data_IF_027773785365
#
_entry.id   IF_027773785365
#
_cell.length_a   1.000
_cell.length_b   1.000
_cell.length_c   1.000
_cell.angle_alpha   90.00
_cell.angle_beta   90.00
_cell.angle_gamma   90.00
#
_symmetry.space_group_name_H-M   'P 1'
#
loop_
_entity.id
_entity.type
_entity.pdbx_description
1 polymer ?
#
# COMPACT_ATOMS: atom_id res chain seq x y z
N UNK A 1 20.41 12.85 -1.34
CA UNK A 1 19.95 11.78 -0.39
C UNK A 1 20.65 10.57 -0.87
N UNK A 2 20.55 8.62 -0.53
CA UNK A 2 20.83 7.91 -1.73
C UNK A 2 19.45 7.15 -1.94
N UNK A 3 18.71 6.56 -2.72
CA UNK A 3 18.01 5.86 -3.14
C UNK A 3 17.63 4.72 -2.06
N UNK A 4 18.88 3.74 -2.24
CA UNK A 4 18.53 2.81 -1.13
C UNK A 4 19.88 3.04 0.29
N UNK A 5 18.59 3.19 1.66
CA UNK A 5 19.12 3.79 2.61
C UNK A 5 20.04 2.61 3.13
N UNK A 6 19.28 1.30 3.13
CA UNK A 6 19.73 -0.36 3.85
C UNK A 6 19.88 -1.01 2.79
N UNK A 7 20.29 -2.31 2.75
CA UNK A 7 20.48 -3.22 2.34
C UNK A 7 21.00 -5.09 3.28
N UNK A 8 20.09 -5.80 3.44
CA UNK A 8 20.45 -6.55 4.39
C UNK A 8 20.34 -8.21 3.81
N UNK A 9 21.17 -9.13 3.48
CA UNK A 9 20.43 -10.46 3.21
C UNK A 9 21.17 -11.49 4.37
N UNK A 10 19.94 -12.08 4.68
CA UNK A 10 20.04 -13.48 5.47
C UNK A 10 20.80 -14.59 4.94
N UNK A 11 21.71 -15.79 5.95
CA UNK A 11 22.10 -16.51 5.02
C UNK A 11 21.11 -17.53 4.12
N UNK A 12 19.95 -17.54 5.01
CA UNK A 12 18.63 -18.85 4.50
C UNK A 12 17.86 -18.08 3.26
N UNK A 13 17.49 -18.52 2.10
CA UNK A 13 16.57 -18.60 1.59
C UNK A 13 15.36 -17.70 2.54
N UNK A 14 14.45 -17.09 1.58
CA UNK A 14 13.41 -16.75 2.52
C UNK A 14 12.50 -15.18 1.78
N UNK A 15 11.50 -14.53 2.11
CA UNK A 15 10.97 -13.59 1.71
C UNK A 15 12.08 -11.96 2.06
N UNK A 16 11.91 -11.54 1.11
CA UNK A 16 12.38 -10.23 0.92
C UNK A 16 11.34 -9.12 1.46
N UNK A 17 11.31 -8.24 2.60
CA UNK A 17 10.75 -7.16 2.86
C UNK A 17 11.32 -6.06 2.17
N UNK A 18 10.69 -4.95 1.59
CA UNK A 18 10.91 -4.09 0.90
C UNK A 18 10.30 -2.87 1.81
N UNK A 19 10.70 -1.55 2.56
CA UNK A 19 10.12 -1.25 2.93
C UNK A 19 10.52 0.54 2.06
N UNK A 20 9.70 1.32 1.94
CA UNK A 20 9.44 2.37 1.15
C UNK A 20 9.17 3.34 2.06
N UNK A 21 9.90 4.57 2.17
CA UNK A 21 9.24 6.46 2.59
C UNK A 21 9.44 7.11 2.00
N UNK A 22 8.64 8.00 2.34
CA UNK A 22 9.01 9.46 1.51
C UNK A 22 8.79 8.97 -0.21
N UNK A 23 7.75 8.94 -0.64
CA UNK A 23 6.59 8.58 -1.52
C UNK A 23 6.35 10.26 -1.88
N UNK A 24 5.62 10.72 -0.13
CA UNK A 24 5.81 12.24 -1.08
C UNK A 24 6.78 12.80 -0.25
N UNK A 25 7.31 13.98 -0.49
CA UNK A 25 8.67 14.74 0.41
C UNK A 25 8.12 15.34 1.88
N UNK A 26 6.80 15.49 1.72
CA UNK A 26 6.45 16.07 2.71
C UNK A 26 5.89 15.20 4.06
N UNK A 27 6.40 14.09 3.82
CA UNK A 27 6.16 12.83 4.81
C UNK A 27 7.30 11.92 5.15
N UNK A 28 8.39 12.46 5.86
CA UNK A 28 9.94 12.12 6.18
C UNK A 28 9.86 11.05 7.07
N UNK A 29 8.78 10.77 7.81
CA UNK A 29 8.57 10.19 9.11
C UNK A 29 9.00 8.30 8.67
N UNK A 30 8.11 7.69 7.55
CA UNK A 30 8.99 6.49 7.19
C UNK A 30 10.50 6.45 6.60
N UNK A 31 11.17 7.55 6.30
CA UNK A 31 12.24 7.59 5.77
C UNK A 31 13.33 7.32 7.57
N UNK A 32 12.82 8.60 7.68
CA UNK A 32 13.33 8.31 9.75
C UNK A 32 13.25 6.76 10.29
N UNK A 33 11.63 5.91 9.91
CA UNK A 33 11.98 5.05 10.85
C UNK A 33 12.46 3.75 9.92
N UNK A 34 12.91 3.73 8.57
CA UNK A 34 13.67 3.07 8.00
C UNK A 34 15.18 3.16 8.34
N UNK A 35 16.00 4.24 8.10
CA UNK A 35 17.31 4.66 8.91
C UNK A 35 16.69 4.54 10.80
N UNK A 36 16.41 4.65 11.29
CA UNK A 36 16.42 3.79 12.53
C UNK A 36 16.52 2.36 12.82
N UNK A 37 15.66 2.10 12.03
CA UNK A 37 15.39 -0.21 11.79
C UNK A 37 16.68 -0.62 11.48
N UNK A 38 17.30 0.32 10.13
CA UNK A 38 18.58 0.13 9.61
C UNK A 38 19.88 -0.06 10.67
N UNK A 39 19.89 0.67 11.31
CA UNK A 39 20.49 1.29 12.63
C UNK A 39 20.53 -0.83 14.03
N UNK A 40 19.11 -0.67 14.04
CA UNK A 40 19.36 -1.76 14.66
C UNK A 40 19.61 -2.81 14.26
N UNK A 41 19.00 -3.49 12.84
CA UNK A 41 19.42 -4.48 12.26
C UNK A 41 20.91 -4.79 11.93
N UNK A 42 21.74 -3.94 12.37
CA UNK A 42 23.04 -4.05 12.48
C UNK A 42 23.90 -4.57 13.42
N UNK A 43 23.26 -4.61 14.66
CA UNK A 43 23.50 -5.51 15.84
C UNK A 43 22.63 -6.67 15.56
N UNK A 44 21.29 -6.73 15.57
CA UNK A 44 20.24 -7.76 15.51
C UNK A 44 20.26 -9.14 14.66
N UNK A 45 20.98 -8.41 13.00
CA UNK A 45 21.14 -9.38 11.84
C UNK A 45 19.63 -9.72 11.47
N UNK A 46 19.78 -10.37 10.37
CA UNK A 46 18.91 -11.09 9.77
C UNK A 46 18.65 -12.68 9.58
N UNK A 47 17.81 -13.75 9.60
CA UNK A 47 18.05 -14.67 9.83
C UNK A 47 18.02 -15.35 8.18
N UNK A 48 16.79 -15.26 7.57
CA UNK A 48 16.27 -15.51 6.26
C UNK A 48 16.32 -14.47 5.50
N UNK A 49 16.32 -14.81 3.91
CA UNK A 49 15.57 -13.92 3.62
C UNK A 49 16.52 -12.27 3.26
N UNK A 50 15.69 -11.27 3.25
CA UNK A 50 15.84 -9.84 2.64
C UNK A 50 15.44 -8.97 3.58
N UNK A 51 15.85 -7.67 3.89
CA UNK A 51 15.40 -6.27 4.17
C UNK A 51 16.16 -5.08 3.07
N UNK A 52 15.26 -4.67 2.24
CA UNK A 52 15.36 -2.82 1.77
C UNK A 52 14.61 -2.53 1.59
N UNK A 53 15.66 -1.21 2.36
CA UNK A 53 14.77 -0.01 2.98
C UNK A 53 15.68 0.96 1.89
N UNK A 54 14.66 1.85 1.42
CA UNK A 54 13.97 2.14 -0.52
C UNK A 54 13.86 4.49 0.21
N UNK A 55 14.20 5.15 -0.24
CA UNK A 55 13.66 6.25 0.06
C UNK A 55 12.91 6.40 -1.39
N UNK A 56 11.93 6.91 -1.30
CA UNK A 56 11.03 7.43 -2.66
C UNK A 56 11.10 8.84 -3.50
N UNK A 57 10.46 9.82 -3.32
CA UNK A 57 10.80 10.70 -4.33
C UNK A 57 11.68 11.60 -3.69
N UNK A 58 12.93 10.99 -4.34
CA UNK A 58 14.61 12.02 -3.67
C UNK A 58 14.31 13.82 -4.07
N UNK A 59 13.91 13.93 -4.71
CA UNK A 59 13.64 15.12 -5.09
C UNK A 59 12.70 16.20 -4.14
N UNK A 60 11.39 15.60 -4.33
CA UNK A 60 10.29 16.06 -3.19
C UNK A 60 11.18 15.83 -1.62
N UNK A 61 11.52 14.78 -1.20
CA UNK A 61 12.59 14.82 0.09
C UNK A 61 13.16 16.14 0.21
N UNK A 62 13.93 16.13 -0.25
CA UNK A 62 15.11 17.63 -0.18
C UNK A 62 14.46 18.98 -0.32
N UNK A 63 13.09 18.92 -1.08
CA UNK A 63 12.39 20.41 -1.05
C UNK A 63 11.31 20.08 0.25
N UNK A 64 11.42 19.50 0.77
CA UNK A 64 10.08 19.20 1.80
C UNK A 64 8.93 19.52 1.48
N UNK A 65 8.32 18.86 -0.17
CA UNK A 65 7.50 19.45 -0.74
C UNK A 65 6.64 18.04 -0.93
N UNK A 66 5.43 17.65 -0.87
CA UNK A 66 4.82 16.58 -1.38
C UNK A 66 5.20 15.76 -3.04
N UNK A 67 5.30 16.56 -3.83
CA UNK A 67 5.73 16.27 -5.59
C UNK A 67 6.65 17.52 -5.38
N UNK A 68 6.73 17.20 -6.61
CA UNK A 68 7.52 18.80 -7.57
C UNK A 68 7.02 19.25 -9.18
N UNK A 69 6.65 17.72 -9.38
CA UNK A 69 5.72 18.07 -10.90
C UNK A 69 4.31 17.79 -10.66
N UNK A 70 4.51 15.95 -10.14
CA UNK A 70 3.54 15.51 -10.67
C UNK A 70 3.67 14.23 -9.33
N UNK A 71 2.33 14.41 -8.49
CA UNK A 71 2.34 13.54 -7.87
C UNK A 71 2.68 11.71 -8.01
N UNK A 72 4.05 11.16 -7.54
CA UNK A 72 4.60 9.99 -7.72
C UNK A 72 3.26 9.12 -7.22
N UNK A 73 2.93 8.71 -6.62
CA UNK A 73 1.72 7.82 -6.25
C UNK A 73 0.07 8.21 -7.02
N UNK A 74 0.56 8.44 -8.29
CA UNK A 74 -0.69 8.60 -9.30
C UNK A 74 -0.02 8.55 -10.82
N UNK A 75 1.36 8.11 -10.98
CA UNK A 75 1.97 7.74 -12.36
C UNK A 75 2.13 6.49 -12.44
N UNK A 76 1.96 5.26 -11.35
CA UNK A 76 2.35 4.11 -11.77
C UNK A 76 1.55 3.21 -12.99
N UNK A 77 0.38 3.46 -13.19
CA UNK A 77 -0.24 2.71 -14.31
C UNK A 77 -0.27 3.27 -15.74
N UNK A 78 -0.39 4.86 -15.46
CA UNK A 78 -0.52 6.20 -17.05
C UNK A 78 1.15 6.36 -17.31
N UNK A 79 1.94 6.19 -16.16
CA UNK A 79 3.42 7.20 -16.24
C UNK A 79 3.12 8.16 -16.18
N UNK A 80 4.22 9.06 -15.48
CA UNK A 80 4.58 10.43 -15.51
C UNK A 80 4.95 10.75 -17.09
N UNK A 81 4.60 12.23 -17.29
CA UNK A 81 5.53 12.81 -18.49
C UNK A 81 6.66 13.00 -18.42
N UNK A 82 7.39 12.14 -19.79
CA UNK A 82 9.05 12.22 -19.71
C UNK A 82 9.81 13.17 -19.20
N UNK A 83 9.71 14.54 -18.96
CA UNK A 83 10.32 15.50 -18.86
C UNK A 83 10.59 15.97 -17.65
N UNK A 84 9.41 15.25 -16.89
CA UNK A 84 8.69 15.79 -15.13
C UNK A 84 9.76 15.01 -14.70
N UNK A 85 10.07 15.32 -13.58
CA UNK A 85 11.22 14.76 -12.25
C UNK A 85 10.88 13.94 -11.67
N UNK A 86 8.91 13.50 -11.71
CA UNK A 86 8.50 12.27 -10.76
C UNK A 86 8.84 10.86 -12.07
N UNK A 87 8.77 11.37 -13.33
CA UNK A 87 9.17 10.76 -14.47
C UNK A 87 10.59 9.49 -13.90
N UNK A 88 11.35 10.57 -13.93
CA UNK A 88 12.93 9.83 -13.42
C UNK A 88 12.87 8.58 -12.13
N UNK A 89 12.02 9.88 -10.94
CA UNK A 89 12.11 8.68 -9.79
C UNK A 89 11.15 7.68 -10.21
N UNK A 90 10.33 7.79 -10.82
CA UNK A 90 9.42 6.30 -10.97
C UNK A 90 10.21 5.23 -11.99
N UNK A 91 11.30 5.96 -13.19
CA UNK A 91 12.10 4.82 -13.42
C UNK A 91 12.97 4.53 -12.65
N UNK A 92 13.88 5.06 -11.96
CA UNK A 92 14.72 4.57 -10.94
C UNK A 92 14.09 3.35 -9.96
N UNK A 93 12.85 3.85 -9.47
CA UNK A 93 12.52 2.92 -8.63
C UNK A 93 12.04 1.69 -8.78
N UNK A 94 11.18 1.88 -10.20
CA UNK A 94 11.39 0.44 -11.44
C UNK A 94 12.12 -0.48 -11.51
N UNK A 95 13.55 -0.34 -11.56
CA UNK A 95 14.50 -0.69 -11.86
C UNK A 95 15.29 -1.15 -10.60
N UNK A 96 15.06 -0.48 -9.62
CA UNK A 96 15.64 -1.01 -8.50
C UNK A 96 14.40 -2.39 -7.91
N UNK A 97 13.58 -1.80 -8.44
CA UNK A 97 12.26 -3.60 -8.08
C UNK A 97 12.33 -4.10 -8.86
N UNK A 98 12.84 -4.67 -9.78
CA UNK A 98 13.38 -5.22 -11.13
C UNK A 98 14.43 -6.11 -10.30
N UNK A 99 15.21 -4.94 -9.99
CA UNK A 99 16.96 -5.90 -9.73
C UNK A 99 16.77 -6.38 -8.18
N UNK A 100 15.89 -5.91 -7.32
CA UNK A 100 15.08 -6.76 -5.63
C UNK A 100 14.28 -7.88 -6.22
N UNK A 101 13.49 -8.17 -7.21
CA UNK A 101 12.97 -8.87 -7.60
C UNK A 101 13.67 -10.54 -7.83
N UNK A 102 14.53 -9.98 -9.33
CA UNK A 102 15.70 -10.96 -9.74
C UNK A 102 16.52 -11.39 -8.67
N UNK A 103 17.15 -10.76 -7.55
CA UNK A 103 18.11 -11.13 -6.66
C UNK A 103 17.51 -11.82 -5.52
N UNK A 104 16.19 -11.63 -5.40
CA UNK A 104 15.27 -12.21 -4.19
C UNK A 104 15.12 -13.93 -4.18
N UNK A 105 15.60 -14.58 -3.20
CA UNK A 105 15.26 -16.01 -2.60
C UNK A 105 14.41 -16.23 -2.22
N UNK A 106 13.44 -15.79 -2.43
CA UNK A 106 12.17 -15.86 -2.02
C UNK A 106 10.85 -14.58 -2.65
N UNK A 107 10.00 -15.04 -1.70
CA UNK A 107 8.54 -13.88 -2.07
C UNK A 107 8.82 -12.20 -1.39
N UNK A 108 8.81 -11.83 -2.22
CA UNK A 108 9.07 -9.58 -2.29
C UNK A 108 7.40 -9.17 -1.41
N UNK A 109 7.86 -8.81 -0.34
CA UNK A 109 6.45 -8.04 0.03
C UNK A 109 7.24 -6.51 -0.04
N UNK A 110 6.03 -5.75 0.04
CA UNK A 110 6.59 -4.19 -0.07
C UNK A 110 5.46 -3.47 0.82
N UNK A 111 6.03 -2.68 1.73
CA UNK A 111 5.12 -1.65 2.55
C UNK A 111 6.09 -0.47 2.06
N UNK A 112 4.54 0.76 1.84
CA UNK A 112 4.92 2.02 1.81
C UNK A 112 4.55 3.03 3.03
N UNK A 113 5.57 3.29 2.99
CA UNK A 113 4.79 4.28 4.71
C UNK A 113 4.51 5.35 4.39
N UNK A 114 3.30 5.77 4.38
CA UNK A 114 3.04 7.56 4.93
C UNK A 114 2.34 7.95 5.98
N UNK A 115 2.35 9.55 6.03
CA UNK A 115 1.38 10.13 6.98
C UNK A 115 0.45 10.59 6.23
N UNK A 116 -0.72 11.26 7.32
CA UNK A 116 -1.86 11.95 7.12
C UNK A 116 -1.09 13.36 6.99
N UNK A 117 -2.63 14.15 6.50
CA UNK A 117 -2.57 15.46 7.04
C UNK A 117 -3.61 15.96 8.14
N UNK A 118 -5.02 15.03 8.35
CA UNK A 118 -5.60 14.86 9.26
C UNK A 118 -5.43 13.90 10.80
N UNK A 119 -5.47 14.19 11.65
CA UNK A 119 -5.66 13.22 13.12
C UNK A 119 -6.44 11.92 12.75
N UNK A 120 -6.11 11.02 13.18
CA UNK A 120 -6.48 9.31 13.38
C UNK A 120 -5.43 8.41 13.77
N UNK A 121 -6.23 7.63 13.61
CA UNK A 121 -4.98 5.80 14.26
C UNK A 121 -4.47 5.64 12.92
N UNK A 122 -3.17 4.93 13.40
CA UNK A 122 -2.18 4.30 12.32
C UNK A 122 -3.41 2.94 11.45
N UNK A 123 -3.08 3.10 10.41
CA UNK A 123 -3.89 2.20 9.65
C UNK A 123 -3.14 1.48 8.70
N UNK A 124 -3.86 0.03 7.65
CA UNK A 124 -2.75 0.12 6.73
C UNK A 124 -4.12 0.09 5.71
N UNK A 125 -4.07 0.28 4.21
CA UNK A 125 -4.19 0.61 3.03
C UNK A 125 -3.66 -0.27 1.83
N UNK A 126 -4.85 -1.08 1.48
CA UNK A 126 -4.42 -2.05 0.29
C UNK A 126 -5.15 -2.33 -0.36
N UNK A 127 -4.98 -3.17 -1.88
CA UNK A 127 -5.56 -3.40 -2.38
C UNK A 127 -6.71 -5.06 -2.21
N UNK A 128 -7.85 -5.10 -2.47
CA UNK A 128 -8.47 -6.93 -2.00
C UNK A 128 -7.59 -7.80 -2.47
N UNK A 129 -6.62 -8.37 -2.41
CA UNK A 129 -6.30 -9.38 -2.63
C UNK A 129 -5.77 -10.38 -1.37
N UNK A 130 -6.13 -11.22 -1.76
CA UNK A 130 -5.64 -12.07 -0.23
C UNK A 130 -3.68 -12.42 0.11
N UNK A 131 -3.17 -12.19 -0.81
CA UNK A 131 -1.46 -11.42 0.13
C UNK A 131 -1.69 -10.55 0.37
N UNK A 132 -2.15 -9.97 0.17
CA UNK A 132 -2.20 -8.41 0.54
C UNK A 132 -2.81 -8.30 1.76
N UNK A 133 -3.97 -8.92 2.28
CA UNK A 133 -4.77 -8.92 3.38
C UNK A 133 -3.55 -9.77 4.59
N UNK A 134 -2.89 -11.15 3.94
CA UNK A 134 -2.00 -11.49 4.91
C UNK A 134 -1.37 -10.81 5.22
N UNK A 135 -0.06 -10.13 4.58
CA UNK A 135 0.64 -8.85 5.12
C UNK A 135 0.32 -8.28 5.80
N UNK A 136 -1.45 -7.46 5.60
CA UNK A 136 -1.46 -6.28 6.74
C UNK A 136 -1.97 -6.78 7.71
N UNK A 137 -2.61 -8.14 7.89
CA UNK A 137 -3.08 -8.30 9.09
C UNK A 137 -1.72 -9.03 10.05
N UNK A 138 -0.55 -8.76 9.64
CA UNK A 138 0.62 -9.24 10.70
C UNK A 138 0.57 -7.59 11.51
N UNK A 139 0.06 -6.90 11.22
CA UNK A 139 -0.03 -5.57 12.09
C UNK A 139 -1.09 -5.45 12.59
N UNK A 140 -1.49 -5.26 14.26
CA UNK A 140 -2.43 -4.87 15.41
C UNK A 140 -3.33 -3.69 14.86
N UNK A 141 -3.25 -2.85 13.70
CA UNK A 141 -4.54 -1.93 13.24
C UNK A 141 -4.95 -1.99 12.44
N UNK A 142 -6.27 -1.06 11.96
CA UNK A 142 -7.15 -1.10 11.17
C UNK A 142 -6.69 -1.09 9.92
N UNK A 143 -7.37 -2.18 8.82
CA UNK A 143 -7.11 -2.23 7.61
C UNK A 143 -8.02 -1.49 6.78
N UNK A 144 -8.14 -0.88 5.68
CA UNK A 144 -8.64 -0.75 4.64
C UNK A 144 -8.59 -0.97 3.64
N UNK A 145 -9.90 -1.75 3.34
CA UNK A 145 -9.73 -2.63 2.03
C UNK A 145 -10.22 -1.60 1.13
N UNK A 146 -10.12 -1.48 -0.24
CA UNK A 146 -10.14 -0.96 -1.44
C UNK A 146 -9.80 0.43 -1.58
N UNK A 147 -9.28 0.83 -0.97
CA UNK A 147 -8.25 2.40 -0.78
C UNK A 147 -7.08 2.59 -2.25
N UNK A 148 -6.88 1.24 -2.84
CA UNK A 148 -5.64 1.46 -3.66
C UNK A 148 -6.67 1.15 -5.06
N UNK A 149 -8.06 0.77 -4.74
CA UNK A 149 -8.84 0.33 -6.16
C UNK A 149 -9.13 1.72 -6.82
N UNK A 150 -9.51 2.67 -5.75
CA UNK A 150 -10.16 4.16 -5.78
C UNK A 150 -8.77 5.18 -6.08
N UNK A 151 -7.78 4.66 -5.73
CA UNK A 151 -6.84 5.86 -6.31
C UNK A 151 -5.92 5.01 -7.41
N UNK A 152 -6.60 5.48 -8.78
CA UNK A 152 -6.04 4.90 -9.72
C UNK A 152 -4.47 5.47 -9.97
N UNK A 153 -3.39 4.68 -10.66
CA UNK A 153 -1.93 5.16 -10.70
C UNK A 153 -1.07 4.91 -9.25
N UNK A 154 -1.67 4.47 -8.19
CA UNK A 154 -0.54 4.14 -7.08
C UNK A 154 -0.28 3.11 -7.24
N UNK A 155 1.32 2.98 -6.19
CA UNK A 155 2.11 1.72 -6.38
C UNK A 155 1.71 1.04 -5.90
N UNK A 156 0.75 0.69 -5.16
CA UNK A 156 -0.04 -0.30 -4.42
C UNK A 156 -0.49 -1.18 -5.67
N UNK A 157 -1.23 -0.18 -5.99
CA UNK A 157 -2.02 -0.79 -7.14
C UNK A 157 -1.53 -1.21 -8.49
N UNK A 158 -0.20 -0.98 -9.04
CA UNK A 158 0.59 -1.16 -9.89
C UNK A 158 1.11 -2.50 -9.32
N UNK A 159 1.11 -3.07 -8.48
CA UNK A 159 1.71 -4.66 -8.02
C UNK A 159 0.55 -5.75 -7.94
N UNK A 160 -1.24 -4.61 -8.02
CA UNK A 160 -1.80 -5.78 -8.21
C UNK A 160 -1.87 -6.49 -9.40
N UNK A 161 -2.25 -8.16 -9.25
CA UNK A 161 -1.64 -9.44 -10.59
C UNK A 161 -0.45 -9.69 -10.07
N UNK A 162 0.48 -9.29 -9.55
CA UNK A 162 1.54 -9.54 -9.90
C UNK A 162 1.61 -10.69 -8.42
N UNK A 163 3.23 -11.44 -8.27
CA UNK A 163 3.37 -11.91 -6.81
C UNK A 163 3.82 -11.37 -5.89
N UNK A 164 3.80 -10.14 -5.97
CA UNK A 164 4.65 -8.95 -5.02
C UNK A 164 3.28 -8.61 -4.06
N UNK A 165 3.48 -9.13 -2.47
CA UNK A 165 1.76 -8.62 -1.58
C UNK A 165 2.70 -6.94 -1.31
N UNK A 166 1.54 -6.23 -1.47
CA UNK A 166 1.83 -4.81 -1.27
C UNK A 166 0.70 -4.04 -0.19
N UNK A 167 1.45 -2.83 0.60
CA UNK A 167 0.57 -2.34 1.18
C UNK A 167 0.84 -0.85 1.40
N UNK A 168 -0.24 0.12 1.64
CA UNK A 168 0.48 1.55 2.12
C UNK A 168 0.33 1.23 4.13
N UNK A 169 1.25 1.46 4.67
CA UNK A 169 0.81 2.13 6.31
C UNK A 169 0.91 3.39 6.07
N UNK A 170 -0.05 4.09 7.23
CA UNK A 170 -0.98 5.68 7.28
C UNK A 170 -0.24 5.32 8.90
N UNK A 171 1.09 5.81 9.25
CA UNK A 171 1.63 5.87 10.99
C UNK A 171 0.68 7.12 11.44
N UNK A 172 -0.09 7.93 10.84
CA UNK A 172 -0.79 9.12 11.75
C UNK A 172 -0.70 10.26 10.71
N UNK A 173 -0.65 11.71 11.84
CA UNK A 173 -0.40 12.59 11.24
C UNK A 173 1.09 13.19 10.39
N UNK A 174 1.22 14.37 9.61
CA UNK A 174 2.38 14.59 9.40
C UNK A 174 3.71 14.97 10.74
N UNK A 175 3.38 16.24 11.29
CA UNK A 175 3.77 15.82 12.26
C UNK A 175 3.76 15.71 13.69
N UNK A 176 3.74 14.58 14.04
CA UNK A 176 3.45 13.44 14.99
C UNK A 176 4.52 12.88 14.99
N UNK A 177 5.23 13.20 16.21
CA UNK A 177 6.67 12.50 16.53
C UNK A 177 6.41 11.08 16.55
N UNK A 178 5.33 10.47 17.12
CA UNK A 178 5.17 9.13 17.66
C UNK A 178 4.75 8.70 16.05
N UNK A 179 4.62 9.32 14.88
CA UNK A 179 4.70 8.16 13.14
C UNK A 179 5.56 7.71 13.05
N UNK A 180 6.59 8.38 13.28
CA UNK A 180 8.25 7.56 13.32
C UNK A 180 8.54 6.58 13.48
N UNK A 181 8.06 6.51 15.00
CA UNK A 181 7.90 5.17 15.94
C UNK A 181 7.12 4.31 15.74
N UNK A 182 5.65 4.59 15.32
CA UNK A 182 4.49 3.66 14.73
C UNK A 182 5.07 2.86 13.32
N UNK A 183 6.10 3.83 12.61
CA UNK A 183 6.04 3.35 11.35
C UNK A 183 7.75 2.02 11.36
N UNK A 184 8.64 2.37 12.41
CA UNK A 184 9.18 1.39 13.21
C UNK A 184 8.47 0.04 13.54
N UNK A 185 8.17 0.48 14.52
CA UNK A 185 7.03 -0.72 15.38
C UNK A 185 6.35 -1.45 14.26
N UNK A 186 5.81 -0.75 12.85
CA UNK A 186 5.21 -1.58 11.96
C UNK A 186 6.02 -3.02 11.29
N UNK A 187 7.28 -2.01 10.67
CA UNK A 187 8.41 -2.53 10.33
C UNK A 187 9.06 -3.93 11.16
N UNK A 188 9.15 -3.81 12.21
CA UNK A 188 9.51 -4.78 13.56
C UNK A 188 8.67 -5.99 13.65
N UNK A 189 7.54 -5.70 12.85
CA UNK A 189 6.41 -6.46 13.59
C UNK A 189 6.48 -7.52 12.00
N UNK A 190 6.09 -6.45 10.91
CA UNK A 190 6.78 -7.03 9.72
C UNK A 190 7.76 -8.23 9.52
N UNK A 191 9.11 -7.35 10.25
CA UNK A 191 10.18 -8.44 9.89
C UNK A 191 10.05 -9.59 10.68
N UNK A 192 9.47 -9.64 11.92
CA UNK A 192 9.40 -10.50 12.59
C UNK A 192 8.29 -11.87 12.40
N UNK A 193 7.05 -11.20 11.86
CA UNK A 193 6.31 -11.99 11.26
C UNK A 193 6.07 -12.88 10.48
N UNK A 194 7.45 -12.18 9.48
CA UNK A 194 7.89 -12.90 7.83
C UNK A 194 8.97 -13.57 8.67
N UNK A 195 9.36 -13.84 9.73
CA UNK A 195 10.64 -14.72 10.03
C UNK A 195 12.10 -14.24 9.14
N UNK A 196 11.98 -12.82 8.76
CA UNK A 196 13.37 -12.27 8.35
C UNK A 196 14.22 -12.11 9.71
N UNK A 197 14.25 -11.23 10.76
CA UNK A 197 14.54 -10.48 11.42
C UNK A 197 15.10 -12.03 12.68
N UNK A 198 15.84 -11.47 13.48
CA UNK A 198 16.06 -11.90 14.82
C UNK A 198 16.03 -11.44 16.29
N UNK A 199 15.16 -10.46 15.90
CA UNK A 199 14.36 -9.48 17.05
C UNK A 199 14.03 -10.68 18.17
N UNK A 200 14.45 -10.05 19.33
CA UNK A 200 13.75 -10.43 20.54
C UNK A 200 12.52 -11.02 20.81
N UNK A 201 11.53 -11.09 21.69
CA UNK A 201 10.41 -11.63 21.56
C UNK A 201 9.57 -9.88 21.98
N UNK A 202 10.25 -10.11 23.10
CA UNK A 202 9.96 -8.81 23.99
C UNK A 202 10.09 -6.92 22.93
N UNK A 203 10.79 -7.25 22.17
CA UNK A 203 10.85 -5.96 21.58
C UNK A 203 9.42 -6.32 20.21
N UNK A 204 9.17 -7.50 19.82
CA UNK A 204 7.88 -7.52 18.81
C UNK A 204 6.75 -6.95 19.69
N UNK A 205 6.63 -7.76 20.98
CA UNK A 205 5.46 -7.57 21.86
C UNK A 205 5.71 -6.66 22.54
N UNK A 206 6.33 -5.09 22.50
CA UNK A 206 6.50 -3.88 23.04
C UNK A 206 5.69 -3.17 21.61
N UNK A 207 6.41 -3.51 20.53
CA UNK A 207 5.87 -2.68 19.06
C UNK A 207 4.24 -2.69 18.88
N UNK A 208 3.91 -4.48 19.00
CA UNK A 208 2.44 -4.75 19.25
C UNK A 208 1.93 -4.37 20.22
N UNK A 209 1.84 -4.08 21.24
CA UNK A 209 1.45 -3.48 22.31
C UNK A 209 1.44 -2.18 22.06
N UNK A 210 1.56 -0.99 21.58
CA UNK A 210 1.98 0.18 20.77
C UNK A 210 1.07 0.17 20.15
N UNK A 211 1.06 -0.53 18.97
CA UNK A 211 0.30 -0.29 17.54
C UNK A 211 -1.15 -0.72 18.37
N UNK A 212 -1.79 -1.67 18.87
CA UNK A 212 -2.78 -2.00 19.15
C UNK A 212 -3.55 -0.94 20.31
N UNK A 213 -2.66 -0.04 21.21
CA UNK A 213 -2.88 0.79 21.68
C UNK A 213 -3.27 2.13 21.05
N UNK A 214 -2.55 2.11 19.81
CA UNK A 214 -2.99 3.42 18.74
C UNK A 214 -4.04 2.99 18.02
N UNK A 215 -4.48 1.70 17.57
CA UNK A 215 -5.82 1.41 17.01
C UNK A 215 -6.98 0.86 17.95
N UNK A 216 -6.77 1.55 19.25
CA UNK A 216 -7.94 0.96 20.52
C UNK A 216 -9.05 1.85 19.94
N UNK A 217 -10.18 1.12 19.69
CA UNK A 217 -11.84 1.66 19.62
C UNK A 217 -12.14 1.69 18.13
N UNK A 218 -11.49 1.43 17.30
CA UNK A 218 -11.48 1.29 15.76
C UNK A 218 -11.60 0.12 15.25
N UNK A 219 -12.98 -0.09 14.34
CA UNK A 219 -12.77 -1.33 13.65
C UNK A 219 -11.79 -2.15 13.25
N UNK A 220 -11.61 -3.25 13.06
CA UNK A 220 -10.43 -4.38 12.24
C UNK A 220 -10.06 -3.96 11.07
N UNK A 221 -11.34 -3.81 10.28
CA UNK A 221 -11.12 -3.68 8.93
C UNK A 221 -12.21 -2.56 8.16
N UNK A 222 -12.05 -1.78 7.47
CA UNK A 222 -13.19 -1.12 6.67
C UNK A 222 -12.96 -1.42 5.25
N UNK A 223 -14.05 -1.70 4.55
CA UNK A 223 -14.33 -1.65 3.37
C UNK A 223 -14.38 0.14 2.80
N UNK A 224 -13.71 0.32 1.58
CA UNK A 224 -14.26 1.36 0.91
C UNK A 224 -15.32 1.63 0.24
N UNK A 225 -16.20 2.72 0.59
CA UNK A 225 -17.46 2.82 0.08
C UNK A 225 -17.80 4.66 -0.74
N UNK A 226 -16.80 5.27 -0.93
CA UNK A 226 -17.06 6.40 -1.54
C UNK A 226 -15.38 7.10 -1.46
N UNK A 227 -15.52 8.08 -2.33
CA UNK A 227 -14.12 8.87 -2.92
C UNK A 227 -15.04 10.54 -3.26
N UNK A 228 -14.27 11.32 -2.47
CA UNK A 228 -14.84 12.68 -2.68
C UNK A 228 -13.40 13.07 -3.71
N UNK A 229 -13.51 13.12 -4.79
CA UNK A 229 -12.47 14.36 -5.79
C UNK A 229 -12.57 15.37 -4.86
N UNK A 230 -11.08 16.16 -4.99
CA UNK A 230 -10.71 17.57 -5.47
C UNK A 230 -10.40 17.87 -6.63
N UNK A 231 -11.50 19.00 -7.05
CA UNK A 231 -11.49 19.80 -8.77
C UNK A 231 -10.59 21.49 -7.96
N UNK A 232 -8.78 21.12 -8.27
CA UNK A 232 -8.42 22.34 -7.86
C UNK A 232 -9.18 23.90 -8.80
N UNK A 233 -9.89 23.77 -9.48
CA UNK A 233 -10.72 25.07 -10.18
C UNK A 233 -11.79 25.61 -8.96
N UNK A 234 -12.44 24.37 -8.26
CA UNK A 234 -13.57 24.81 -7.29
C UNK A 234 -13.12 24.94 -5.86
N UNK A 235 -11.87 25.00 -5.69
CA UNK A 235 -11.29 24.77 -4.04
C UNK A 235 -11.78 23.60 -3.22
N UNK A 236 -11.05 23.62 -2.15
CA UNK A 236 -11.75 22.82 -1.36
C UNK A 236 -11.36 22.79 0.13
N UNK A 237 -12.26 23.02 1.42
CA UNK A 237 -11.93 23.80 2.41
C UNK A 237 -12.57 22.45 3.28
N UNK A 238 -11.75 22.16 4.06
CA UNK A 238 -12.23 20.74 4.74
C UNK A 238 -12.39 21.44 6.31
N UNK A 239 -13.72 21.28 6.79
CA UNK A 239 -14.20 22.28 8.15
C UNK A 239 -13.27 20.74 9.34
N UNK A 240 -12.84 22.28 10.14
CA UNK A 240 -11.85 21.49 11.38
C UNK A 240 -12.97 20.67 11.95
N UNK A 241 -11.82 19.80 12.46
CA UNK A 241 -11.89 19.09 13.45
C UNK A 241 -12.44 17.12 13.35
N UNK A 242 -12.49 17.23 11.81
CA UNK A 242 -13.02 16.10 11.48
C UNK A 242 -11.63 14.93 11.44
N UNK A 243 -11.58 13.56 11.80
CA UNK A 243 -10.84 12.75 12.22
C UNK A 243 -10.90 11.43 11.54
N UNK A 244 -9.43 11.06 10.76
CA UNK A 244 -10.14 9.56 10.22
C UNK A 244 -10.69 8.55 11.24
N UNK A 245 -11.37 7.71 10.49
CA UNK A 245 -12.47 6.60 11.29
C UNK A 245 -13.76 7.89 12.16
N UNK A 246 -13.41 8.85 12.33
CA UNK A 246 -14.55 9.25 12.86
C UNK A 246 -16.48 8.78 12.01
N UNK A 247 -17.20 8.68 12.53
CA UNK A 247 -18.09 8.20 12.09
C UNK A 247 -18.93 9.69 11.97
N UNK A 248 -19.54 9.38 10.60
CA UNK A 248 -20.65 10.57 10.21
C UNK A 248 -21.67 10.33 9.59
N UNK A 249 -22.83 11.16 9.58
CA UNK A 249 -23.85 10.87 9.07
C UNK A 249 -24.05 11.14 7.54
N UNK A 250 -25.10 10.36 7.00
CA UNK A 250 -26.01 11.20 5.36
C UNK A 250 -26.16 12.41 5.65
N UNK A 251 -26.30 12.98 4.72
CA UNK A 251 -26.34 15.11 4.33
C UNK A 251 -25.40 15.97 5.78
N UNK A 252 -24.10 15.19 6.36
CA UNK A 252 -23.47 16.23 7.24
C UNK A 252 -22.72 17.21 6.64
N UNK A 253 -22.69 17.84 6.92
CA UNK A 253 -21.70 19.33 6.43
C UNK A 253 -20.02 18.32 6.78
N UNK A 254 -18.97 18.56 5.79
CA UNK A 254 -17.96 17.63 5.79
C UNK A 254 -16.69 19.03 5.60
N UNK A 255 -16.85 19.85 4.19
CA UNK A 255 -16.35 20.60 3.59
C UNK A 255 -17.35 21.97 2.82
N UNK A 256 -16.56 22.90 2.22
CA UNK A 256 -16.67 23.57 1.58
C UNK A 256 -15.66 23.99 0.13
N UNK A 257 -16.44 24.06 -0.92
CA UNK A 257 -16.23 24.75 -2.04
C UNK A 257 -16.59 26.04 -2.55
N UNK A 258 -16.10 26.34 -3.89
CA UNK A 258 -16.69 27.87 -4.26
C UNK A 258 -17.69 27.24 -5.04
N UNK A 259 -18.39 25.99 -5.07
CA UNK A 259 -19.90 25.90 -5.73
C UNK A 259 -20.77 25.40 -4.07
N UNK A 260 -20.33 25.81 -2.76
CA UNK A 260 -20.81 25.37 -1.47
C UNK A 260 -20.91 24.15 -0.65
N UNK A 261 -21.60 24.01 0.36
CA UNK A 261 -20.90 22.40 1.21
C UNK A 261 -20.97 21.37 0.44
N UNK A 262 -19.83 21.01 1.18
CA UNK A 262 -19.98 19.47 0.48
C UNK A 262 -20.21 18.46 1.92
N UNK A 263 -21.69 17.82 1.31
CA UNK A 263 -22.03 16.61 2.21
C UNK A 263 -21.81 15.70 2.42
N UNK A 264 -21.95 14.50 3.33
CA UNK A 264 -21.47 13.16 3.40
C UNK A 264 -22.31 12.42 2.25
N UNK A 265 -22.35 11.60 1.17
CA UNK A 265 -23.22 11.39 0.75
C UNK A 265 -24.10 9.92 1.44
N UNK A 266 -23.46 9.16 2.03
CA UNK A 266 -24.00 8.28 2.96
C UNK A 266 -23.50 8.40 4.52
N UNK A 267 -24.00 7.34 5.07
CA UNK A 267 -23.19 7.41 6.34
C UNK A 267 -22.00 6.25 6.72
N UNK A 268 -21.06 6.30 7.07
CA UNK A 268 -19.49 5.44 7.46
C UNK A 268 -19.07 6.24 7.99
N UNK A 269 -17.60 6.07 8.08
CA UNK A 269 -16.66 6.09 8.20
C UNK A 269 -15.69 7.45 7.50
N UNK A 270 -15.49 8.17 8.06
CA UNK A 270 -14.43 8.78 7.33
C UNK A 270 -13.37 8.44 7.56
N UNK A 271 -12.63 8.91 6.44
CA UNK A 271 -10.79 8.46 5.97
C UNK A 271 -10.39 9.96 5.52
N UNK A 272 -9.26 9.66 5.39
CA UNK A 272 -7.82 11.10 5.23
C UNK A 272 -8.64 12.42 4.90
N UNK A 273 -9.05 13.15 5.98
CA UNK A 273 -9.44 14.13 5.79
C UNK A 273 -8.68 15.36 5.06
N UNK A 274 -8.87 15.86 4.18
CA UNK A 274 -7.62 16.79 3.22
C UNK A 274 -7.46 18.16 4.27
N UNK A 275 -6.62 18.01 4.91
CA UNK A 275 -5.98 19.42 5.65
C UNK A 275 -4.82 20.17 5.19
N UNK A 276 -4.11 19.40 4.23
CA UNK A 276 -2.92 20.28 3.27
C UNK A 276 -3.95 21.12 1.89
N UNK A 277 -2.70 21.86 1.70
CA UNK A 277 -3.24 22.84 0.47
C UNK A 277 -3.00 21.64 -0.84
N UNK A 278 -2.39 20.84 -1.09
CA UNK A 278 -2.29 19.99 -2.32
C UNK A 278 -2.71 18.72 -1.96
N UNK A 279 -3.41 18.08 -3.03
CA UNK A 279 -3.65 16.41 -2.92
C UNK A 279 -5.54 16.48 -3.64
N UNK A 280 -5.80 15.26 -4.53
CA UNK A 280 -6.74 15.11 -5.41
C UNK A 280 -7.92 15.00 -4.45
N UNK A 281 -7.78 14.36 -3.16
CA UNK A 281 -8.56 13.48 -2.69
C UNK A 281 -9.35 14.01 -1.61
N UNK A 282 -10.33 14.63 -1.05
CA UNK A 282 -11.03 15.54 -0.19
C UNK A 282 -10.98 14.98 1.34
N UNK A 283 -11.78 13.50 1.14
CA UNK A 283 -12.07 12.48 1.88
C UNK A 283 -12.82 11.36 1.53
N UNK A 284 -12.57 10.34 2.17
CA UNK A 284 -13.22 9.05 1.44
C UNK A 284 -14.47 8.34 3.39
N UNK A 285 -15.39 7.50 2.85
CA UNK A 285 -15.56 7.29 3.33
C UNK A 285 -15.45 5.39 3.54
N UNK A 286 -16.16 4.55 4.76
CA UNK A 286 -15.84 3.32 4.53
C UNK A 286 -16.76 2.79 5.71
N UNK A 287 -17.19 1.46 5.46
CA UNK A 287 -17.82 0.65 6.21
C UNK A 287 -17.35 -0.09 7.11
N UNK A 288 -17.66 -0.53 8.29
CA UNK A 288 -16.82 -1.70 9.02
C UNK A 288 -17.28 -2.88 8.69
N UNK A 289 -16.26 -3.68 8.24
CA UNK A 289 -16.25 -5.24 8.14
C UNK A 289 -15.57 -6.29 9.05
N UNK A 290 -16.92 -7.18 9.56
CA UNK A 290 -16.82 -7.83 10.29
C UNK A 290 -15.55 -9.08 10.41
N UNK A 291 -14.51 -9.14 11.47
CA UNK A 291 -13.52 -10.48 11.48
C UNK A 291 -14.30 -11.36 10.62
N UNK A 292 -15.72 -11.98 10.92
CA UNK A 292 -15.90 -13.67 10.05
C UNK A 292 -16.52 -13.39 9.00
N UNK A 293 -16.89 -12.08 8.26
CA UNK A 293 -16.58 -12.00 7.30
C UNK A 293 -15.74 -11.94 6.39
N UNK A 294 -14.38 -11.38 6.76
CA UNK A 294 -13.26 -11.70 5.77
C UNK A 294 -12.52 -13.14 6.02
N UNK A 295 -13.15 -13.94 7.05
CA UNK A 295 -12.96 -14.90 7.13
C UNK A 295 -13.77 -15.95 5.89
N UNK A 296 -14.53 -15.14 5.84
CA UNK A 296 -15.56 -16.36 4.90
C UNK A 296 -15.35 -15.99 3.50
N UNK A 297 -14.62 -14.32 3.33
CA UNK A 297 -14.35 -14.14 2.08
C UNK A 297 -12.88 -14.82 1.62
N UNK A 298 -12.04 -15.48 2.61
CA UNK A 298 -11.00 -15.80 2.44
C UNK A 298 -10.90 -17.20 1.98
N UNK A 299 -11.93 -17.68 2.44
CA UNK A 299 -12.15 -19.17 2.29
C UNK A 299 -13.15 -19.19 1.02
N UNK A 300 -14.14 -18.08 0.28
CA UNK A 300 -14.79 -18.74 -0.40
C UNK A 300 -13.55 -18.41 -1.81
N UNK A 301 -12.78 -17.20 -1.66
CA UNK A 301 -12.11 -17.22 -2.45
C UNK A 301 -10.76 -18.30 -2.75
N UNK A 302 -10.22 -18.45 -1.73
CA UNK A 302 -9.43 -19.59 -1.77
C UNK A 302 -9.90 -21.12 -2.47
N UNK A 303 -11.21 -21.74 -2.08
CA UNK A 303 -11.76 -22.64 -2.83
C UNK A 303 -12.12 -22.28 -4.29
N UNK A 304 -11.78 -20.51 -4.36
CA UNK A 304 -12.65 -20.40 -6.09
C UNK A 304 -13.43 -20.53 -6.50
N UNK A 305 -14.56 -19.98 -4.99
CA UNK A 305 -16.21 -20.39 -5.40
C UNK A 305 -16.78 -19.64 -6.57
N UNK A 306 -16.11 -18.46 -7.06
CA UNK A 306 -16.21 -17.28 -7.98
C UNK A 306 -16.19 -18.06 -9.61
N UNK A 307 -15.74 -18.81 -9.53
CA UNK A 307 -15.58 -19.50 -10.80
C UNK A 307 -16.99 -20.53 -11.23
N UNK A 308 -18.04 -20.75 -10.11
CA UNK A 308 -18.96 -21.00 -10.27
C UNK A 308 -20.17 -20.15 -10.23
N UNK A 309 -19.98 -18.79 -10.47
CA UNK A 309 -20.69 -18.37 -10.47
C UNK A 309 -21.35 -17.76 -12.30
N UNK A 310 -20.51 -18.07 -13.01
CA UNK A 310 -20.66 -18.48 -14.42
C UNK A 310 -21.35 -19.05 -15.25
N UNK A 311 -22.05 -19.84 -14.49
CA UNK A 311 -22.84 -20.98 -14.63
C UNK A 311 -24.58 -20.65 -14.01
N UNK A 312 -24.14 -19.59 -13.41
CA UNK A 312 -25.43 -19.24 -12.72
C UNK A 312 -26.51 -18.10 -13.33
N UNK A 313 -28.05 -18.32 -13.42
CA UNK A 313 -28.86 -17.27 -14.44
C UNK A 313 -28.37 -15.91 -14.13
N UNK A 314 -27.85 -15.19 -14.93
CA UNK A 314 -28.17 -13.61 -14.61
C UNK A 314 -26.57 -13.18 -14.19
N UNK A 315 -26.06 -14.13 -14.01
CA UNK A 315 -23.85 -13.68 -14.72
C UNK A 315 -23.35 -13.84 -15.69
N UNK A 316 -22.58 -13.24 -16.36
CA UNK A 316 -21.98 -13.00 -17.85
C UNK A 316 -20.38 -12.85 -16.76
N UNK A 317 -19.19 -13.50 -17.12
CA UNK A 317 -17.98 -13.53 -17.03
C UNK A 317 -17.61 -12.79 -18.33
N UNK A 318 -16.42 -11.70 -18.69
CA UNK A 318 -16.15 -11.47 -19.87
C UNK A 318 -15.41 -12.29 -20.27
N UNK A 319 -15.14 -12.95 -21.30
CA UNK A 319 -14.00 -14.06 -22.02
C UNK A 319 -12.76 -12.92 -22.13
N UNK A 320 -13.02 -11.96 -22.42
CA UNK A 320 -11.58 -11.01 -23.15
C UNK A 320 -11.16 -10.53 -21.34
N UNK A 321 -11.90 -10.54 -20.51
CA UNK A 321 -11.12 -9.61 -19.02
C UNK A 321 -11.58 -10.42 -17.94
N UNK A 322 -11.12 -11.81 -17.45
CA UNK A 322 -11.64 -11.82 -16.11
C UNK A 322 -11.65 -11.67 -14.84
N UNK A 323 -11.52 -10.29 -15.26
CA UNK A 323 -11.29 -8.89 -13.82
C UNK A 323 -13.37 -8.56 -13.65
N UNK A 324 -13.62 -8.57 -14.99
CA UNK A 324 -14.70 -8.10 -15.22
C UNK A 324 -15.85 -9.48 -15.25
N UNK A 325 -17.05 -9.22 -14.34
CA UNK A 325 -18.00 -10.06 -14.59
C UNK A 325 -19.87 -8.79 -14.44
N UNK A 326 -20.30 -9.19 -15.60
CA UNK A 326 -21.63 -8.64 -15.78
C UNK A 326 -22.61 -9.02 -14.87
N UNK A 327 -23.68 -8.47 -14.44
CA UNK A 327 -24.57 -9.00 -12.99
C UNK A 327 -25.96 -8.20 -13.91
N UNK A 328 -27.03 -9.13 -13.95
CA UNK A 328 -28.28 -8.47 -14.45
C UNK A 328 -28.76 -7.80 -13.40
N UNK A 329 -29.70 -6.48 -13.39
CA UNK A 329 -29.59 -5.24 -12.58
C UNK A 329 -31.04 -5.82 -11.24
N UNK A 330 -31.76 -7.05 -11.84
CA UNK A 330 -32.93 -7.32 -10.66
C UNK A 330 -31.90 -8.64 -9.98
N UNK A 331 -30.76 -8.73 -10.62
CA UNK A 331 -30.16 -10.06 -9.20
C UNK A 331 -29.36 -8.81 -8.48
N UNK A 332 -29.00 -7.53 -9.00
CA UNK A 332 -27.65 -7.02 -8.23
C UNK A 332 -28.99 -6.22 -7.18
N UNK A 333 -30.21 -6.20 -7.37
CA UNK A 333 -31.00 -5.09 -6.38
C UNK A 333 -31.35 -6.53 -5.41
N UNK A 334 -30.88 -7.51 -5.44
CA UNK A 334 -31.64 -8.49 -4.56
C UNK A 334 -30.08 -9.29 -3.93
N UNK A 335 -29.12 -9.20 -4.21
CA UNK A 335 -28.01 -10.02 -4.14
C UNK A 335 -27.18 -7.97 -3.16
N UNK A 336 -27.01 -8.66 -1.87
CA UNK A 336 -26.03 -7.05 -1.28
C UNK A 336 -25.40 -6.96 -1.61
N UNK A 337 -24.50 -5.48 -2.10
CA UNK A 337 -23.16 -5.47 -2.61
C UNK A 337 -22.41 -6.38 -1.76
N UNK A 338 -22.08 -6.12 -0.60
CA UNK A 338 -21.28 -7.12 0.51
C UNK A 338 -21.22 -8.79 -0.02
N UNK A 339 -22.21 -9.06 -0.57
CA UNK A 339 -21.63 -10.61 -0.97
C UNK A 339 -20.96 -10.25 -2.59
N UNK A 340 -20.93 -9.29 -3.32
CA UNK A 340 -19.86 -9.24 -4.17
C UNK A 340 -18.62 -9.40 -3.73
N UNK A 341 -18.16 -7.96 -2.63
CA UNK A 341 -17.27 -7.87 -1.95
C UNK A 341 -16.20 -9.50 -0.93
N UNK A 342 -17.45 -9.94 -0.76
CA UNK A 342 -16.65 -11.53 -0.35
C UNK A 342 -15.96 -12.40 -1.14
N UNK A 343 -16.20 -12.12 -2.78
CA UNK A 343 -15.78 -12.39 -3.83
C UNK A 343 -14.36 -11.71 -4.78
N UNK A 344 -14.52 -10.47 -3.96
CA UNK A 344 -13.32 -9.54 -4.30
C UNK A 344 -13.68 -8.50 -5.26
N UNK A 345 -15.36 -8.80 -5.72
CA UNK A 345 -15.68 -8.14 -6.61
C UNK A 345 -16.19 -6.35 -6.03
N UNK A 346 -16.16 -5.50 -7.27
CA UNK A 346 -16.88 -4.16 -6.77
C UNK A 346 -17.47 -3.64 -7.98
N UNK A 347 -18.54 -2.65 -7.71
CA UNK A 347 -18.91 -1.73 -8.99
C UNK A 347 -17.97 -1.09 -9.77
N UNK A 348 -18.04 -1.88 -11.34
CA UNK A 348 -17.11 -0.53 -12.05
C UNK A 348 -18.38 0.28 -13.23
N UNK A 349 -19.85 0.09 -12.31
CA UNK A 349 -20.41 0.98 -13.50
C UNK A 349 -21.58 0.53 -14.52
N UNK A 350 -21.85 0.59 -15.31
CA UNK A 350 -23.09 -0.03 -16.15
C UNK A 350 -23.07 0.25 -17.58
N UNK A 351 -22.98 -1.04 -18.27
CA UNK A 351 -22.89 -1.52 -19.97
C UNK A 351 -23.91 -1.97 -20.29
N UNK A 352 -24.84 -1.52 -21.24
CA UNK A 352 -26.00 -2.43 -22.08
C UNK A 352 -27.27 -2.87 -21.25
N UNK A 353 -27.30 -2.22 -20.35
CA UNK A 353 -28.14 -2.47 -19.33
C UNK A 353 -27.92 -3.19 -18.14
N UNK A 354 -26.31 -3.58 -17.97
CA UNK A 354 -25.78 -4.78 -17.00
C UNK A 354 -25.05 -3.74 -15.78
N UNK A 355 -24.97 -4.26 -14.55
CA UNK A 355 -24.12 -3.66 -13.82
C UNK A 355 -22.88 -4.47 -14.21
N UNK A 356 -21.54 -3.55 -14.14
CA UNK A 356 -20.32 -4.24 -14.65
C UNK A 356 -19.93 -4.54 -13.00
N UNK A 357 -19.55 -5.12 -12.93
CA UNK A 357 -17.95 -5.35 -11.49
C UNK A 357 -16.80 -5.99 -12.21
N UNK A 358 -15.64 -5.75 -11.43
CA UNK A 358 -14.77 -5.77 -11.45
C UNK A 358 -13.92 -6.00 -10.36
N UNK A 359 -12.82 -6.62 -10.60
CA UNK A 359 -11.87 -6.94 -9.60
C UNK A 359 -10.49 -7.20 -9.57
N UNK A 360 -9.51 -6.85 -9.38
CA UNK A 360 -8.41 -7.37 -9.36
C UNK A 360 -7.79 -9.14 -9.66
N UNK A 361 -6.87 -9.16 -10.17
CA UNK A 361 -6.51 -10.43 -10.03
C UNK A 361 -5.65 -10.85 -9.06
N UNK A 362 -6.15 -12.41 -8.24
CA UNK A 362 -4.70 -13.03 -7.79
C UNK A 362 -3.73 -13.37 -8.34
N UNK A 363 -2.56 -13.47 -8.02
CA UNK A 363 -1.25 -14.11 -8.38
C UNK A 363 -1.49 -15.61 -9.29
N UNK A 364 -1.27 -15.74 -10.17
CA UNK A 364 -1.46 -16.74 -11.14
C UNK A 364 -2.91 -16.92 -11.68
N UNK A 365 -3.80 -15.93 -11.57
CA UNK A 365 -5.09 -15.99 -12.58
C UNK A 365 -4.91 -14.98 -13.52
N UNK A 366 -3.52 -13.78 -13.78
CA UNK A 366 -3.70 -13.72 -15.04
C UNK A 366 -2.68 -14.07 -16.19
N UNK A 367 -3.05 -13.93 -17.60
CA UNK A 367 -1.78 -14.28 -18.42
C UNK A 367 -0.90 -13.43 -18.60
N UNK A 368 -0.09 -13.17 -17.28
CA UNK A 368 1.11 -12.72 -17.53
C UNK A 368 2.20 -13.64 -18.19
N UNK A 369 3.03 -13.06 -19.37
CA UNK A 369 3.82 -13.89 -20.01
C UNK A 369 4.91 -13.91 -19.19
N UNK A 370 5.17 -15.71 -18.88
CA UNK A 370 6.64 -15.69 -17.49
C UNK A 370 7.96 -14.60 -18.39
N UNK A 371 7.76 -13.97 -17.67
CA UNK A 371 9.22 -12.68 -17.57
C UNK A 371 8.74 -11.41 -17.34
N UNK A 372 7.33 -11.02 -17.42
CA UNK A 372 7.16 -9.50 -17.09
C UNK A 372 7.14 -9.50 -15.85
N UNK A 373 7.66 -8.45 -15.50
CA UNK A 373 7.32 -8.08 -13.53
C UNK A 373 5.84 -7.35 -13.64
N UNK A 374 5.98 -6.73 -12.75
CA UNK A 374 4.46 -6.35 -12.37
C UNK A 374 3.94 -4.58 -13.03
N UNK A 375 5.32 -4.54 -14.00
CA UNK A 375 5.36 -2.97 -14.77
C UNK A 375 5.24 -3.13 -16.47
N UNK A 376 4.78 -4.48 -16.76
CA UNK A 376 5.17 -5.26 -18.31
C UNK A 376 6.65 -5.38 -18.67
N UNK A 377 6.95 -6.09 -20.12
CA UNK A 377 8.08 -6.23 -20.59
C UNK A 377 8.93 -5.43 -20.95
N UNK A 378 8.66 -3.83 -20.89
CA UNK A 378 9.98 -2.96 -20.43
C UNK A 378 11.22 -2.92 -19.69
N UNK A 379 12.10 -4.64 -20.09
CA UNK A 379 13.59 -4.63 -19.71
C UNK A 379 14.47 -2.89 -20.27
N UNK A 380 14.44 -2.51 -19.56
CA UNK A 380 15.88 -1.57 -19.60
C UNK A 380 16.97 -1.85 -20.24
N UNK A 381 17.44 -1.08 -21.48
CA UNK A 381 18.21 -1.64 -22.61
C UNK A 381 19.31 -2.29 -21.34
N UNK A 382 20.29 -3.07 -21.31
CA UNK A 382 21.12 -3.58 -20.69
C UNK A 382 21.97 -3.07 -21.00
N UNK A 383 22.47 -2.02 -19.76
CA UNK A 383 23.68 -1.55 -19.55
C UNK A 383 25.02 -2.59 -19.56
N UNK A 384 25.91 -2.45 -20.45
CA UNK A 384 27.19 -3.35 -20.19
C UNK A 384 27.77 -3.56 -18.97
N UNK A 385 28.02 -4.31 -17.98
CA UNK A 385 28.55 -4.38 -17.21
C UNK A 385 30.22 -4.20 -17.18
N UNK A 386 30.15 -3.06 -16.52
CA UNK A 386 31.46 -2.54 -16.28
C UNK A 386 31.45 -2.29 -14.63
N UNK A 387 32.10 -3.77 -14.56
CA UNK A 387 32.09 -4.02 -12.99
C UNK A 387 33.21 -2.86 -11.90
N UNK A 388 31.86 -2.62 -10.62
CA UNK A 388 32.39 -2.08 -9.79
C UNK A 388 32.23 -2.60 -8.52
N UNK A 389 33.03 -4.13 -8.33
CA UNK A 389 32.63 -4.15 -6.94
C UNK A 389 33.13 -3.27 -5.84
N UNK A 390 32.28 -2.71 -5.50
CA UNK A 390 33.04 -2.05 -3.65
C UNK A 390 32.87 -3.08 -2.54
N UNK A 391 33.96 -3.95 -2.28
CA UNK A 391 33.78 -4.60 -1.05
C UNK A 391 34.37 -3.77 -0.31
N UNK A 392 33.43 -3.41 1.10
CA UNK A 392 33.87 -2.94 1.94
C UNK A 392 33.52 -3.95 3.37
N UNK A 393 35.01 -4.81 3.32
CA UNK A 393 35.14 -5.15 4.54
C UNK A 393 36.40 -4.82 5.37
N UNK A 394 36.26 -4.33 5.85
CA UNK A 394 37.25 -3.78 7.27
C UNK A 394 37.87 -4.92 8.08
N UNK A 395 38.59 -5.50 7.64
CA UNK A 395 39.37 -6.35 8.57
C UNK A 395 40.78 -5.97 9.31
N UNK A 396 40.20 -5.35 10.64
CA UNK A 396 41.59 -5.48 11.52
C UNK A 396 42.61 -6.60 11.72
N UNK A 397 43.53 -6.44 10.97
CA UNK A 397 44.93 -6.62 11.04
C UNK A 397 45.66 -6.46 12.42
N UNK A 398 45.23 -7.30 13.58
CA UNK A 398 46.49 -6.72 14.71
C UNK A 398 47.94 -7.06 13.98
N UNK A 399 48.75 -6.49 14.15
CA UNK A 399 50.33 -6.53 13.75
C UNK A 399 50.83 -7.21 15.29
N UNK A 400 51.66 -8.16 15.30
CA UNK A 400 52.59 -8.60 15.45
C UNK A 400 54.06 -8.08 15.47
N UNK A 401 54.62 -7.10 16.09
CA UNK A 401 56.12 -7.05 16.23
C UNK A 401 56.94 -7.95 17.33
N UNK A 402 57.73 -8.63 16.46
CA UNK A 402 58.21 -9.57 17.95
C UNK A 402 59.84 -10.01 17.14
N UNK A 403 60.94 -9.45 17.05
CA UNK A 403 62.10 -9.87 17.05
C UNK A 403 62.90 -9.84 15.71
#
# INVERSE_FOLDING_TARGET
>A
MRRILYEIHGPEPGPTLVGLGGMHGNEPAGVEALERLARRLEDVGVRRGGFVAVAGNLAALEAGARFMDHDLNRVWEAGAPEASREHREMVELQDLMYRILEGSRGPVKLVDLHTTSGEGPPFTATADLLLNRELALLLPVPMVLGLSEALPGTLIQSLAGSSVAGMAFEAGRHEDPESVRRSEDALVLLLSGLGISRFEPDAAREARGRLVAAGRGHPRALHLTHRHGVEPAVGFNMHPGFRSFQPVRRGQVIATTGEGEVRAPASGRLLLPLYQSSGDDGFFLGRPVASSWLRLSEWIRKVGAERYLRYMPGFRVEPADRRLMRVHPRLFRVLPARFFFLLGYRPDGGHDGWVVLRRDLEPGEGVHEKGSGPWGSRRPPRRRRGAVLVRGAVVHEKGREGA
#
